data_IF_227935437020
#
_entry.id   IF_227935437020
#
_cell.length_a   1.000
_cell.length_b   1.000
_cell.length_c   1.000
_cell.angle_alpha   90.00
_cell.angle_beta   90.00
_cell.angle_gamma   90.00
#
_symmetry.space_group_name_H-M   'P 1'
#
loop_
_entity.id
_entity.type
_entity.pdbx_description
1 polymer ?
#
# COMPACT_ATOMS: atom_id res chain seq x y z
N UNK A 1 35.85 42.60 22.46
CA UNK A 1 34.62 42.85 21.77
C UNK A 1 34.04 42.94 20.64
N UNK A 2 33.00 41.85 20.03
CA UNK A 2 31.93 41.22 21.29
C UNK A 2 31.63 40.04 20.58
N UNK A 3 31.07 38.95 21.60
CA UNK A 3 30.21 37.86 20.86
C UNK A 3 28.49 38.55 21.16
N UNK A 4 28.31 38.98 20.05
CA UNK A 4 27.01 38.08 19.45
C UNK A 4 26.15 36.75 20.18
N UNK A 5 25.52 37.27 21.09
CA UNK A 5 24.99 35.99 21.79
C UNK A 5 23.81 35.05 21.15
N UNK A 6 23.81 34.01 20.56
CA UNK A 6 22.62 33.57 20.23
C UNK A 6 21.65 33.37 21.07
N UNK A 7 20.64 34.33 20.80
CA UNK A 7 19.36 33.91 21.52
C UNK A 7 18.30 33.01 20.22
N UNK A 8 18.44 31.73 21.06
CA UNK A 8 17.80 30.29 20.38
C UNK A 8 16.45 30.43 20.92
N UNK A 9 15.37 31.55 20.86
CA UNK A 9 13.80 31.38 21.09
C UNK A 9 13.27 29.77 21.32
N UNK A 10 13.77 29.40 22.45
CA UNK A 10 12.93 28.28 23.19
C UNK A 10 10.93 28.49 23.24
N UNK A 11 10.74 27.99 22.08
CA UNK A 11 9.33 27.65 21.44
C UNK A 11 8.69 26.63 22.87
N UNK A 12 8.18 27.25 23.40
CA UNK A 12 7.20 26.58 24.37
C UNK A 12 6.25 25.58 24.06
N UNK A 13 6.57 23.87 23.32
CA UNK A 13 5.61 23.28 23.06
C UNK A 13 5.03 22.97 24.19
N UNK A 14 3.63 23.47 23.40
CA UNK A 14 2.37 23.19 23.74
C UNK A 14 2.26 21.31 23.91
N UNK A 15 2.08 20.56 24.48
CA UNK A 15 2.10 19.07 24.44
C UNK A 15 0.81 19.10 24.95
N UNK A 16 -0.03 18.76 23.92
CA UNK A 16 -2.01 18.95 24.61
C UNK A 16 -1.57 17.34 24.65
N UNK A 17 -1.69 16.88 26.20
CA UNK A 17 -2.08 15.77 26.53
C UNK A 17 -3.80 15.89 26.65
N UNK A 18 -4.35 15.29 24.70
CA UNK A 18 -5.34 15.19 24.63
C UNK A 18 -5.82 13.58 25.13
N UNK A 19 -6.35 13.59 26.45
CA UNK A 19 -6.12 12.06 26.82
C UNK A 19 -6.79 11.04 25.99
N UNK A 20 -5.60 10.58 25.74
CA UNK A 20 -5.86 9.13 24.28
C UNK A 20 -6.90 7.93 25.20
N UNK A 21 -6.69 8.29 26.51
CA UNK A 21 -7.89 7.44 26.89
C UNK A 21 -9.29 7.35 26.58
N UNK A 22 -9.63 8.62 26.45
CA UNK A 22 -11.60 8.83 25.87
C UNK A 22 -11.56 8.66 24.36
N UNK A 23 -10.69 8.50 23.79
CA UNK A 23 -10.51 8.21 22.31
C UNK A 23 -10.19 6.87 22.16
N UNK A 24 -9.88 5.80 23.15
CA UNK A 24 -9.50 4.57 23.09
C UNK A 24 -11.00 4.11 23.29
N UNK A 25 -11.86 4.61 24.74
CA UNK A 25 -13.24 4.09 24.95
C UNK A 25 -13.96 4.12 23.50
N UNK A 26 -13.83 5.15 23.18
CA UNK A 26 -15.16 5.80 22.03
C UNK A 26 -15.05 4.75 21.05
N UNK A 27 -13.21 4.53 20.85
CA UNK A 27 -12.89 4.09 19.06
C UNK A 27 -13.32 2.82 19.44
N UNK A 28 -13.33 1.90 20.52
CA UNK A 28 -13.89 0.83 20.81
C UNK A 28 -14.86 0.43 20.88
N UNK A 29 -16.06 1.38 21.30
CA UNK A 29 -17.16 0.99 21.45
C UNK A 29 -18.25 1.51 19.80
N UNK A 30 -17.36 2.53 19.17
CA UNK A 30 -17.57 2.91 18.03
C UNK A 30 -17.41 1.13 17.01
N UNK A 31 -15.99 0.57 17.31
CA UNK A 31 -15.34 -0.53 16.37
C UNK A 31 -16.66 -1.64 16.65
N UNK A 32 -17.19 -2.11 17.83
CA UNK A 32 -18.10 -2.80 18.33
C UNK A 32 -19.50 -2.74 17.51
N UNK A 33 -20.08 -1.44 17.56
CA UNK A 33 -21.38 -0.66 16.91
C UNK A 33 -20.85 -0.90 15.55
N UNK A 34 -19.46 -0.96 14.97
CA UNK A 34 -19.35 -1.36 13.66
C UNK A 34 -19.14 -2.34 13.06
N UNK A 35 -18.69 -3.37 14.02
CA UNK A 35 -19.74 -4.95 13.63
C UNK A 35 -20.30 -5.36 13.66
N UNK A 36 -21.77 -4.84 14.79
CA UNK A 36 -22.97 -5.21 14.86
C UNK A 36 -23.54 -4.65 13.58
N UNK A 37 -23.47 -3.51 13.46
CA UNK A 37 -24.22 -3.25 12.12
C UNK A 37 -24.00 -4.04 11.09
N UNK A 38 -23.20 -4.52 10.62
CA UNK A 38 -22.52 -4.79 9.58
C UNK A 38 -23.10 -6.60 9.33
N UNK A 39 -23.53 -6.86 10.57
CA UNK A 39 -23.72 -8.45 10.63
C UNK A 39 -25.22 -8.77 10.52
N UNK A 40 -25.59 -9.94 9.89
CA UNK A 40 -27.45 -9.91 9.93
C UNK A 40 -27.58 -10.88 11.08
N UNK A 41 -27.20 -10.70 11.66
CA UNK A 41 -27.70 -10.88 13.12
C UNK A 41 -27.88 -9.96 14.01
N UNK A 42 -27.81 -8.74 13.89
CA UNK A 42 -28.36 -7.65 14.21
C UNK A 42 -30.12 -7.23 14.01
N UNK A 43 -30.31 -7.55 12.68
CA UNK A 43 -31.29 -7.59 11.56
C UNK A 43 -32.72 -8.54 12.87
N UNK A 44 -31.79 -10.36 13.25
CA UNK A 44 -32.68 -10.92 13.78
C UNK A 44 -33.07 -10.81 15.11
N UNK A 45 -31.88 -10.06 16.02
CA UNK A 45 -32.29 -9.50 17.07
C UNK A 45 -33.30 -8.66 17.38
N UNK A 46 -32.95 -7.56 16.29
CA UNK A 46 -34.34 -6.34 16.38
C UNK A 46 -35.55 -6.98 16.43
N UNK A 47 -35.70 -7.96 14.92
CA UNK A 47 -36.85 -8.27 14.86
C UNK A 47 -37.48 -8.96 15.85
N UNK A 48 -36.62 -10.12 16.45
CA UNK A 48 -37.09 -10.97 17.79
C UNK A 48 -37.72 -9.60 19.09
N UNK A 49 -36.55 -9.10 19.07
CA UNK A 49 -37.14 -8.03 20.08
C UNK A 49 -38.89 -7.20 19.45
N UNK A 50 -38.89 -6.74 18.41
CA UNK A 50 -40.25 -6.14 17.98
C UNK A 50 -41.44 -7.68 18.11
N UNK A 51 -40.92 -8.89 17.92
CA UNK A 51 -41.60 -10.04 18.15
C UNK A 51 -41.97 -10.26 19.39
N UNK A 52 -41.54 -10.13 20.41
CA UNK A 52 -41.34 -10.59 21.77
C UNK A 52 -42.06 -9.38 22.38
N UNK A 53 -42.19 -7.98 22.05
CA UNK A 53 -42.67 -7.04 22.59
C UNK A 53 -43.85 -7.07 22.25
N UNK A 54 -44.65 -7.23 20.87
CA UNK A 54 -45.92 -7.35 20.24
C UNK A 54 -46.43 -8.33 20.94
N UNK A 55 -45.86 -9.50 21.26
CA UNK A 55 -46.37 -10.97 21.53
C UNK A 55 -46.71 -10.54 23.52
N UNK A 56 -45.59 -10.24 24.22
CA UNK A 56 -45.83 -9.57 25.31
C UNK A 56 -47.19 -8.48 25.67
N UNK A 57 -47.07 -7.31 24.93
CA UNK A 57 -48.32 -6.65 25.16
C UNK A 57 -49.88 -7.31 24.39
N UNK A 58 -49.90 -8.03 23.79
CA UNK A 58 -50.88 -8.56 22.81
C UNK A 58 -51.72 -9.58 23.96
N UNK A 59 -50.88 -10.53 24.57
CA UNK A 59 -50.55 -11.60 25.27
C UNK A 59 -51.20 -11.30 26.94
N UNK A 60 -50.96 -10.48 27.40
CA UNK A 60 -50.72 -10.05 28.60
C UNK A 60 -52.72 -9.43 28.99
N UNK A 61 -53.36 -9.32 29.99
CA UNK A 61 -54.73 -8.79 30.79
C UNK A 61 -54.30 -7.45 30.54
N UNK A 62 -55.36 -6.45 30.16
CA UNK A 62 -55.82 -5.07 29.93
C UNK A 62 -54.97 -4.01 30.91
N UNK A 63 -54.75 -4.64 32.48
CA UNK A 63 -54.57 -3.47 33.52
C UNK A 63 -52.63 -3.98 33.21
N UNK A 64 -52.30 -4.35 32.65
CA UNK A 64 -50.79 -4.45 32.44
C UNK A 64 -50.40 -4.18 31.02
N UNK A 65 -51.10 -3.85 30.35
CA UNK A 65 -50.78 -3.60 28.57
C UNK A 65 -50.02 -2.39 28.66
N UNK A 66 -48.87 -1.98 28.59
CA UNK A 66 -47.94 -0.83 28.50
C UNK A 66 -48.28 -0.41 27.20
N UNK A 67 -48.61 -1.42 26.47
CA UNK A 67 -48.34 -0.33 25.15
C UNK A 67 -49.64 -1.67 23.93
N UNK A 68 -50.73 -0.75 23.69
CA UNK A 68 -51.72 -1.77 23.61
C UNK A 68 -52.10 -1.58 21.78
N UNK A 69 -52.21 -3.08 21.61
CA UNK A 69 -52.60 -3.24 20.23
C UNK A 69 -53.36 -2.42 19.56
N UNK A 70 -54.59 -1.92 20.05
CA UNK A 70 -55.38 -1.02 19.89
C UNK A 70 -54.96 0.33 19.23
N UNK A 71 -53.70 0.46 19.56
CA UNK A 71 -52.87 2.03 19.51
C UNK A 71 -52.19 2.01 18.64
N UNK A 72 -52.05 0.60 18.13
CA UNK A 72 -50.94 0.39 16.74
C UNK A 72 -49.45 0.50 17.38
N UNK A 73 -49.30 -0.09 18.67
CA UNK A 73 -48.02 0.21 19.68
C UNK A 73 -47.12 1.15 19.26
N UNK A 74 -47.88 2.63 20.10
CA UNK A 74 -47.38 4.12 20.16
C UNK A 74 -46.25 4.01 20.86
N UNK A 75 -46.17 2.84 21.34
CA UNK A 75 -44.48 3.42 22.63
C UNK A 75 -43.29 2.69 21.51
N UNK A 76 -43.66 1.53 20.90
CA UNK A 76 -42.87 0.85 20.25
C UNK A 76 -42.03 1.87 19.33
N UNK A 77 -43.21 2.28 18.43
CA UNK A 77 -43.24 3.25 17.02
C UNK A 77 -42.35 4.38 17.78
N UNK A 78 -42.84 4.85 18.73
CA UNK A 78 -41.78 6.62 19.11
C UNK A 78 -40.30 5.87 19.46
N UNK A 79 -40.31 4.87 19.94
CA UNK A 79 -38.88 4.21 20.33
C UNK A 79 -38.00 3.84 19.26
N UNK A 80 -38.57 3.40 18.00
CA UNK A 80 -37.75 3.39 16.83
C UNK A 80 -37.33 4.15 16.32
N UNK A 81 -38.23 5.48 16.19
CA UNK A 81 -38.38 6.91 15.70
C UNK A 81 -36.83 6.83 16.02
N UNK A 82 -37.11 7.15 17.54
CA UNK A 82 -36.07 7.93 18.60
C UNK A 82 -34.89 6.99 17.86
N UNK A 83 -34.74 5.95 17.91
CA UNK A 83 -33.58 4.89 17.70
C UNK A 83 -32.66 5.29 16.11
N UNK A 84 -33.78 5.68 15.03
CA UNK A 84 -33.41 5.94 14.12
C UNK A 84 -32.55 7.31 14.20
N UNK A 85 -33.01 8.11 14.20
CA UNK A 85 -32.95 9.81 14.87
C UNK A 85 -31.56 9.89 15.41
N UNK A 86 -31.40 9.36 16.82
CA UNK A 86 -29.95 8.58 17.08
C UNK A 86 -28.87 8.38 16.42
N UNK A 87 -29.07 6.85 15.54
CA UNK A 87 -28.80 6.31 14.39
C UNK A 87 -27.51 7.39 13.70
N UNK A 88 -28.03 7.93 12.96
CA UNK A 88 -27.47 9.11 11.74
C UNK A 88 -26.28 9.88 12.38
N UNK A 89 -26.51 10.82 13.71
CA UNK A 89 -25.32 11.43 14.07
C UNK A 89 -24.01 10.47 14.62
N UNK A 90 -24.95 9.07 14.82
CA UNK A 90 -23.38 8.12 15.27
C UNK A 90 -22.93 7.58 14.24
N UNK A 91 -23.14 7.16 13.24
CA UNK A 91 -23.18 7.18 12.04
C UNK A 91 -21.93 7.97 11.45
N UNK A 92 -22.18 9.10 11.62
CA UNK A 92 -21.93 10.33 11.00
C UNK A 92 -20.51 10.50 11.65
N UNK A 93 -20.49 10.08 13.05
CA UNK A 93 -19.15 10.46 13.49
C UNK A 93 -18.01 8.95 13.21
N UNK A 94 -18.70 7.64 13.02
CA UNK A 94 -17.92 6.39 12.38
C UNK A 94 -17.73 6.72 11.30
N UNK A 95 -18.08 6.97 10.36
CA UNK A 95 -18.12 7.52 9.21
C UNK A 95 -16.61 8.52 8.72
N UNK A 96 -16.86 9.56 9.76
CA UNK A 96 -15.86 10.77 9.28
C UNK A 96 -14.20 10.04 9.93
N UNK A 97 -14.60 9.24 11.13
CA UNK A 97 -13.26 7.97 11.67
C UNK A 97 -12.78 7.56 10.78
N UNK A 98 -13.70 6.37 9.29
CA UNK A 98 -13.60 5.62 8.21
C UNK A 98 -12.57 5.91 7.71
N UNK A 99 -13.23 7.61 7.09
CA UNK A 99 -13.04 8.61 6.01
C UNK A 99 -11.77 9.23 6.39
N UNK A 100 -11.24 9.80 7.64
CA UNK A 100 -9.84 9.85 8.00
C UNK A 100 -9.02 9.37 8.18
N UNK A 101 -9.09 7.42 8.44
CA UNK A 101 -8.16 6.12 8.30
C UNK A 101 -8.24 5.92 6.69
N UNK A 102 -8.96 5.87 6.16
CA UNK A 102 -9.13 6.01 4.48
C UNK A 102 -8.14 6.99 3.90
N UNK A 103 -7.93 8.44 4.07
CA UNK A 103 -7.17 9.14 3.59
C UNK A 103 -5.61 8.87 4.26
N UNK A 104 -5.54 8.52 5.13
CA UNK A 104 -3.93 8.33 5.89
C UNK A 104 -3.78 7.04 4.79
N UNK A 105 -4.33 5.95 4.62
CA UNK A 105 -4.17 5.16 4.22
C UNK A 105 -3.71 5.28 2.04
N UNK A 106 -4.43 6.20 1.88
CA UNK A 106 -4.33 6.70 0.36
C UNK A 106 -3.30 7.82 -0.01
N UNK A 107 -2.66 8.27 1.28
CA UNK A 107 -1.34 9.31 1.32
C UNK A 107 -0.54 8.24 1.26
N UNK A 108 -0.65 7.36 2.38
CA UNK A 108 0.54 6.53 2.00
C UNK A 108 0.93 5.71 1.01
N UNK A 109 -0.14 5.34 0.08
CA UNK A 109 0.06 4.14 -1.04
C UNK A 109 0.57 5.32 -2.36
N UNK A 110 -0.25 6.51 -2.08
CA UNK A 110 1.16 7.79 -2.99
C UNK A 110 1.85 7.69 -2.91
N UNK A 111 2.39 7.87 -1.52
CA UNK A 111 3.68 7.84 -1.18
C UNK A 111 4.64 6.97 -1.66
N UNK A 112 4.44 5.16 -1.69
CA UNK A 112 4.98 4.58 -2.03
C UNK A 112 4.37 4.29 -3.32
N UNK A 113 4.16 4.60 -4.24
CA UNK A 113 3.39 4.46 -5.79
C UNK A 113 4.41 5.67 -6.54
N UNK A 114 5.24 6.49 -5.46
CA UNK A 114 5.98 7.70 -5.83
C UNK A 114 7.61 6.97 -5.80
N UNK A 115 7.68 6.56 -4.73
CA UNK A 115 8.93 5.54 -4.62
C UNK A 115 9.11 4.31 -5.27
N UNK A 116 8.16 3.83 -5.97
CA UNK A 116 8.43 2.55 -6.68
C UNK A 116 8.77 3.06 -8.42
N UNK A 117 8.02 4.03 -8.58
CA UNK A 117 8.03 4.65 -9.90
C UNK A 117 9.59 5.56 -9.90
N UNK A 118 10.07 5.96 -8.72
CA UNK A 118 11.61 6.09 -8.93
C UNK A 118 12.35 4.91 -8.50
N UNK A 119 12.35 4.06 -7.98
CA UNK A 119 12.92 2.61 -8.36
C UNK A 119 13.14 2.31 -9.63
N UNK A 120 11.76 2.03 -10.34
CA UNK A 120 11.51 1.96 -11.20
C UNK A 120 12.48 2.57 -12.40
N UNK A 121 12.71 3.86 -12.46
CA UNK A 121 13.27 4.54 -13.12
C UNK A 121 14.81 4.06 -12.84
N UNK A 122 15.25 4.16 -11.57
CA UNK A 122 16.43 4.10 -10.88
C UNK A 122 17.31 2.27 -11.74
N UNK A 123 16.24 1.66 -11.54
CA UNK A 123 16.57 0.04 -12.71
C UNK A 123 16.95 0.27 -13.93
N UNK A 124 15.64 0.48 -14.62
CA UNK A 124 15.78 0.87 -16.11
C UNK A 124 17.33 1.58 -16.01
N UNK A 125 17.81 2.85 -15.66
CA UNK A 125 18.98 3.60 -16.26
C UNK A 125 20.10 2.21 -15.71
N UNK A 126 20.01 1.69 -14.85
CA UNK A 126 21.07 0.64 -14.57
C UNK A 126 21.34 0.07 -15.47
N UNK A 127 20.12 -1.04 -15.91
CA UNK A 127 19.92 -1.82 -17.32
C UNK A 127 20.63 -1.34 -18.33
N UNK A 128 20.16 -0.21 -18.60
CA UNK A 128 20.89 0.59 -19.94
C UNK A 128 22.13 1.11 -19.54
N UNK A 129 22.70 1.62 -18.29
CA UNK A 129 24.59 1.49 -18.79
C UNK A 129 24.70 0.27 -17.83
N UNK A 130 24.38 -1.03 -17.89
CA UNK A 130 25.02 -2.47 -17.65
C UNK A 130 24.80 -3.23 -19.44
N UNK A 131 23.90 -2.76 -20.01
CA UNK A 131 23.68 -3.02 -21.64
C UNK A 131 24.55 -2.18 -22.45
N UNK A 132 25.19 -1.10 -21.76
CA UNK A 132 26.43 -1.02 -22.44
C UNK A 132 27.51 -1.04 -22.25
N UNK A 133 27.55 -1.03 -21.17
CA UNK A 133 29.14 -2.12 -20.94
C UNK A 133 29.17 -3.13 -20.94
N UNK A 134 28.04 -3.59 -21.45
CA UNK A 134 28.15 -5.58 -22.22
C UNK A 134 28.69 -5.56 -23.64
N UNK A 135 27.78 -4.26 -24.38
CA UNK A 135 28.04 -4.13 -25.88
C UNK A 135 29.57 -3.60 -25.68
N UNK A 136 30.22 -3.07 -25.29
CA UNK A 136 31.53 -2.70 -25.65
C UNK A 136 32.54 -3.91 -25.15
N UNK A 137 32.41 -4.60 -23.92
CA UNK A 137 32.96 -6.16 -24.14
C UNK A 137 32.85 -6.96 -24.79
N UNK A 138 31.37 -7.41 -25.57
CA UNK A 138 31.58 -7.89 -27.01
C UNK A 138 32.23 -7.33 -28.14
N UNK A 139 32.07 -5.75 -28.34
CA UNK A 139 32.92 -4.96 -29.44
C UNK A 139 34.47 -5.70 -29.03
N UNK A 140 34.37 -5.20 -28.31
CA UNK A 140 36.50 -5.45 -27.71
C UNK A 140 36.86 -7.00 -28.11
N UNK A 141 35.85 -7.96 -28.04
CA UNK A 141 35.90 -9.44 -27.90
C UNK A 141 36.38 -9.73 -29.74
N UNK A 142 35.36 -9.13 -30.16
CA UNK A 142 35.85 -9.09 -31.87
C UNK A 142 36.51 -8.61 -32.41
N UNK A 143 36.95 -7.35 -31.73
CA UNK A 143 38.34 -6.75 -32.60
C UNK A 143 39.53 -7.82 -32.13
N UNK A 144 39.28 -7.96 -31.11
CA UNK A 144 40.49 -8.85 -30.66
C UNK A 144 40.73 -10.12 -31.69
N UNK A 145 39.75 -10.63 -31.72
CA UNK A 145 39.78 -12.30 -32.22
C UNK A 145 39.98 -11.94 -33.75
N UNK A 146 39.57 -10.88 -34.38
CA UNK A 146 40.11 -10.42 -36.05
C UNK A 146 41.67 -10.42 -35.55
N UNK A 147 42.08 -9.59 -34.94
CA UNK A 147 43.31 -9.09 -34.88
C UNK A 147 44.20 -10.40 -34.69
N UNK A 148 43.64 -11.25 -33.86
CA UNK A 148 44.09 -12.80 -33.87
C UNK A 148 44.27 -13.10 -35.25
N UNK A 149 42.73 -13.72 -35.71
CA UNK A 149 42.83 -13.67 -37.42
C UNK A 149 44.06 -13.41 -38.52
N UNK A 150 44.12 -12.16 -38.25
CA UNK A 150 44.64 -11.81 -39.06
C UNK A 150 46.40 -11.74 -39.00
N UNK A 151 47.02 -11.76 -37.53
CA UNK A 151 48.10 -11.98 -37.27
C UNK A 151 48.28 -13.50 -37.48
N UNK A 152 47.44 -14.80 -37.58
CA UNK A 152 47.77 -15.85 -37.91
C UNK A 152 47.63 -16.48 -39.98
N UNK A 153 46.93 -15.30 -40.24
CA UNK A 153 46.91 -15.18 -41.97
C UNK A 153 48.19 -14.61 -42.31
N UNK A 154 48.45 -13.77 -41.24
CA UNK A 154 49.93 -13.00 -41.64
C UNK A 154 51.27 -14.13 -41.57
N UNK A 155 51.45 -14.69 -40.37
CA UNK A 155 52.39 -15.95 -39.98
C UNK A 155 52.37 -16.86 -41.02
N UNK A 156 50.89 -17.55 -41.41
CA UNK A 156 50.95 -18.74 -41.97
C UNK A 156 51.61 -18.42 -43.49
N UNK A 157 51.00 -16.82 -44.00
CA UNK A 157 51.90 -16.39 -45.20
C UNK A 157 53.63 -16.40 -45.35
N UNK A 158 54.20 -16.32 -44.53
CA UNK A 158 55.68 -16.04 -43.86
C UNK A 158 56.07 -17.42 -43.72
N UNK A 159 55.35 -18.61 -43.08
CA UNK A 159 55.66 -20.22 -43.36
C UNK A 159 55.36 -20.20 -44.46
N UNK A 160 55.15 -20.17 -45.09
CA UNK A 160 54.42 -20.87 -46.86
C UNK A 160 55.58 -19.85 -48.02
N UNK A 161 56.15 -18.30 -47.40
CA UNK A 161 57.27 -17.97 -48.31
C UNK A 161 58.59 -19.04 -48.06
N UNK A 162 58.67 -19.22 -46.81
CA UNK A 162 59.59 -19.40 -46.15
C UNK A 162 60.06 -21.24 -46.81
N UNK A 163 58.82 -22.01 -46.84
CA UNK A 163 59.05 -23.45 -47.33
C UNK A 163 59.20 -23.40 -48.94
N UNK A 164 58.69 -22.43 -49.68
CA UNK A 164 59.12 -22.12 -50.85
C UNK A 164 60.55 -22.25 -51.21
N UNK A 165 61.11 -21.29 -50.18
CA UNK A 165 62.39 -20.92 -50.40
C UNK A 165 63.11 -22.46 -50.43
N UNK A 166 63.43 -22.91 -49.13
CA UNK A 166 63.74 -24.19 -48.97
C UNK A 166 63.51 -25.28 -50.04
N UNK A 167 62.12 -25.26 -50.29
CA UNK A 167 61.85 -26.32 -51.62
C UNK A 167 63.22 -25.60 -53.30
N UNK A 168 63.10 -24.75 -53.35
CA UNK A 168 63.55 -23.64 -54.40
C UNK A 168 65.27 -24.25 -54.20
N UNK A 169 65.85 -23.76 -52.97
CA UNK A 169 67.27 -24.24 -52.99
C UNK A 169 67.07 -26.07 -52.99
N UNK A 170 66.69 -26.69 -52.34
CA UNK A 170 66.65 -28.51 -52.92
C UNK A 170 66.16 -28.92 -54.18
N UNK A 171 66.03 -27.52 -55.10
CA UNK A 171 65.58 -28.36 -56.46
C UNK A 171 67.03 -27.82 -57.36
N UNK A 172 67.74 -26.76 -56.75
CA UNK A 172 68.87 -26.24 -57.63
C UNK A 172 70.02 -27.50 -57.17
N UNK A 173 69.90 -28.18 -56.22
CA UNK A 173 71.05 -28.89 -55.41
C UNK A 173 71.06 -30.29 -56.29
N UNK A 174 70.00 -30.53 -57.20
CA UNK A 174 69.79 -31.66 -57.98
C UNK A 174 69.69 -31.67 -58.98
#
# INVERSE_FOLDING_TARGET
MARASEMRGRRPRIDTAYDGRDRDRFGRATEWIARAMGTPWFLIGLTLFCAAWMAWNSLMPEGWRFDSAALGFTALTLVLSLQASYAAPLILLAQNRQDDRDRVGMEQDRQRAERNLADTEYLAREIVALRMALTEVEERMVSRDVLRDELRSLLDRLDERDGRADADEARDER
#
